data_IF_509843474776
#
_entry.id   IF_509843474776
#
_cell.length_a   1.000
_cell.length_b   1.000
_cell.length_c   1.000
_cell.angle_alpha   90.00
_cell.angle_beta   90.00
_cell.angle_gamma   90.00
#
_symmetry.space_group_name_H-M   'P 1'
#
loop_
_entity.id
_entity.type
_entity.pdbx_description
1 polymer ?
#
# COMPACT_ATOMS: atom_id res chain seq x y z
N UNK A 1 -19.41 69.42 -16.07
CA UNK A 1 -18.46 68.12 -15.61
C UNK A 1 -17.67 68.30 -17.25
N UNK A 2 -16.38 67.90 -16.53
CA UNK A 2 -15.31 67.76 -17.64
C UNK A 2 -14.93 66.68 -18.31
N UNK A 3 -15.22 66.29 -19.46
CA UNK A 3 -15.65 64.93 -20.29
C UNK A 3 -14.26 64.16 -19.89
N UNK A 4 -12.92 64.78 -19.86
CA UNK A 4 -11.52 64.42 -19.53
C UNK A 4 -11.35 63.49 -18.40
N UNK A 5 -12.33 63.39 -16.95
CA UNK A 5 -12.11 62.98 -16.11
C UNK A 5 -13.15 61.40 -16.03
N UNK A 6 -14.10 61.25 -16.48
CA UNK A 6 -14.40 59.96 -17.19
C UNK A 6 -13.99 58.93 -18.40
N UNK A 7 -13.01 59.63 -19.19
CA UNK A 7 -12.17 59.18 -20.25
C UNK A 7 -11.19 58.13 -19.16
N UNK A 8 -10.28 59.30 -18.54
CA UNK A 8 -9.12 58.83 -17.75
C UNK A 8 -9.70 57.58 -16.74
N UNK A 9 -10.70 57.40 -16.37
CA UNK A 9 -11.41 55.90 -15.21
C UNK A 9 -11.66 54.75 -16.13
N UNK A 10 -12.25 55.12 -17.52
CA UNK A 10 -12.77 53.76 -18.26
C UNK A 10 -11.29 53.51 -19.02
N UNK A 11 -9.91 54.19 -19.42
CA UNK A 11 -8.57 53.76 -19.55
C UNK A 11 -7.76 52.86 -18.58
N UNK A 12 -7.95 53.07 -16.79
CA UNK A 12 -7.76 52.80 -15.92
C UNK A 12 -8.13 52.06 -15.35
N UNK A 13 -9.62 51.71 -15.66
CA UNK A 13 -9.92 49.93 -15.88
C UNK A 13 -9.88 49.07 -16.60
N UNK A 14 -9.71 49.42 -17.84
CA UNK A 14 -9.23 48.78 -19.13
C UNK A 14 -8.17 47.87 -18.92
N UNK A 15 -7.09 48.39 -18.26
CA UNK A 15 -5.38 48.72 -17.94
C UNK A 15 -6.12 47.17 -16.61
N UNK A 16 -6.45 47.71 -15.74
CA UNK A 16 -6.80 46.28 -14.79
C UNK A 16 -7.24 45.55 -14.95
N UNK A 17 -8.05 45.37 -15.78
CA UNK A 17 -8.77 44.00 -16.24
C UNK A 17 -8.02 43.56 -17.11
N UNK A 18 -6.72 44.13 -18.47
CA UNK A 18 -6.03 43.50 -18.82
C UNK A 18 -4.85 43.02 -18.24
N UNK A 19 -4.33 43.60 -17.14
CA UNK A 19 -4.08 43.57 -16.42
C UNK A 19 -4.36 42.14 -15.11
N UNK A 20 -5.27 42.04 -15.03
CA UNK A 20 -6.21 40.43 -14.37
C UNK A 20 -6.00 39.92 -15.20
N UNK A 21 -6.06 39.88 -16.49
CA UNK A 21 -6.07 38.81 -17.37
C UNK A 21 -4.87 37.93 -17.63
N UNK A 22 -3.96 39.18 -17.87
CA UNK A 22 -1.99 38.66 -17.79
C UNK A 22 -1.46 38.01 -16.38
N UNK A 23 -2.02 38.67 -15.37
CA UNK A 23 -1.66 37.77 -13.93
C UNK A 23 -2.86 37.70 -13.44
N UNK A 24 -3.83 36.89 -13.87
CA UNK A 24 -4.62 35.91 -13.50
C UNK A 24 -3.65 34.94 -12.63
N UNK A 25 -4.84 34.70 -11.18
CA UNK A 25 -3.88 33.96 -10.22
C UNK A 25 -3.41 32.85 -11.33
N UNK A 26 -1.59 32.35 -10.80
CA UNK A 26 -1.31 31.90 -11.47
C UNK A 26 -1.97 30.29 -10.74
N UNK A 27 -1.75 29.60 -11.66
CA UNK A 27 -2.82 28.30 -11.52
C UNK A 27 -1.83 27.79 -10.75
N UNK A 28 -2.11 27.66 -9.45
CA UNK A 28 -0.93 26.81 -8.21
C UNK A 28 -0.58 25.75 -8.95
N UNK A 29 0.07 24.89 -8.97
CA UNK A 29 0.62 24.11 -9.49
C UNK A 29 0.31 22.42 -8.66
N UNK A 30 -0.20 22.00 -9.26
CA UNK A 30 -1.01 20.95 -8.01
C UNK A 30 -2.70 20.97 -8.59
N UNK A 31 -3.27 22.21 -9.31
CA UNK A 31 -4.43 22.01 -9.14
C UNK A 31 -5.20 21.19 -10.69
N UNK A 32 -4.09 20.88 -11.36
CA UNK A 32 -4.43 20.10 -12.75
C UNK A 32 -5.18 18.70 -12.09
N UNK A 33 -6.23 18.30 -12.40
CA UNK A 33 -6.48 16.88 -12.40
C UNK A 33 -5.93 15.93 -12.53
N UNK A 34 -4.81 15.71 -12.69
CA UNK A 34 -4.25 14.82 -13.39
C UNK A 34 -5.64 13.68 -14.05
N UNK A 35 -5.15 13.49 -16.06
CA UNK A 35 -6.00 12.50 -16.33
C UNK A 35 -6.32 11.25 -15.57
N UNK A 36 -5.02 10.37 -14.66
CA UNK A 36 -4.90 9.73 -14.03
C UNK A 36 -5.45 9.44 -12.97
N UNK A 37 -5.96 10.56 -12.69
CA UNK A 37 -7.12 10.66 -11.24
C UNK A 37 -8.07 9.72 -11.13
N UNK A 38 -8.39 8.73 -10.17
CA UNK A 38 -9.43 7.93 -9.61
C UNK A 38 -9.50 6.86 -11.02
N UNK A 39 -8.15 6.60 -12.05
CA UNK A 39 -7.75 5.23 -12.11
C UNK A 39 -7.46 4.39 -11.26
N UNK A 40 -7.35 2.84 -11.73
CA UNK A 40 -6.88 1.68 -10.85
C UNK A 40 -5.56 2.12 -11.12
N UNK A 41 -4.73 1.69 -10.06
CA UNK A 41 -3.14 1.86 -10.34
C UNK A 41 -2.83 0.10 -11.25
N UNK A 42 -3.27 -0.27 -10.98
CA UNK A 42 -3.15 -2.04 -11.98
C UNK A 42 -4.26 -2.07 -12.25
N UNK A 43 -5.14 -1.52 -13.43
CA UNK A 43 -6.34 -2.28 -14.00
C UNK A 43 -6.41 -3.73 -14.36
N UNK A 44 -5.61 -4.16 -14.75
CA UNK A 44 -5.68 -5.93 -15.00
C UNK A 44 -5.38 -7.06 -14.03
N UNK A 45 -4.82 -6.35 -13.04
CA UNK A 45 -4.28 -7.47 -12.28
C UNK A 45 -5.54 -8.04 -11.38
N UNK A 46 -6.79 -7.63 -11.51
CA UNK A 46 -7.68 -8.49 -10.81
C UNK A 46 -7.86 -9.72 -11.63
N UNK A 47 -7.77 -9.80 -12.89
CA UNK A 47 -7.79 -10.83 -13.79
C UNK A 47 -6.62 -11.77 -14.08
N UNK A 48 -5.20 -10.85 -13.31
CA UNK A 48 -4.08 -11.47 -13.49
C UNK A 48 -3.51 -12.50 -12.44
N UNK A 49 -3.75 -12.01 -11.26
CA UNK A 49 -3.42 -12.73 -9.96
C UNK A 49 -4.04 -14.00 -9.78
N UNK A 50 -4.90 -14.58 -10.80
CA UNK A 50 -5.16 -16.14 -11.00
C UNK A 50 -3.62 -16.73 -11.38
N UNK A 51 -2.78 -16.49 -11.96
CA UNK A 51 -1.57 -16.51 -12.40
C UNK A 51 -0.60 -16.37 -11.00
N UNK A 52 -1.59 -15.63 -9.98
CA UNK A 52 -0.15 -14.91 -9.00
C UNK A 52 0.74 -16.92 -8.18
N UNK A 53 1.93 -17.11 -8.19
CA UNK A 53 2.40 -18.39 -7.70
C UNK A 53 3.73 -17.66 -6.59
N UNK A 54 4.02 -16.10 -6.55
CA UNK A 54 4.87 -15.53 -5.62
C UNK A 54 4.80 -13.91 -5.48
N UNK A 55 4.47 -13.91 -3.83
CA UNK A 55 4.28 -12.68 -3.42
C UNK A 55 5.62 -12.61 -2.71
N UNK A 56 6.42 -11.27 -2.99
CA UNK A 56 7.78 -10.89 -2.14
C UNK A 56 7.29 -8.96 -1.56
N UNK A 57 7.96 -9.04 -0.60
CA UNK A 57 8.31 -8.05 0.45
C UNK A 57 9.83 -8.00 0.60
N UNK A 58 10.06 -6.47 -0.06
CA UNK A 58 11.44 -5.88 -0.22
C UNK A 58 12.00 -4.68 0.76
N UNK A 59 12.44 -4.95 1.88
CA UNK A 59 12.41 -3.94 3.10
C UNK A 59 14.05 -3.99 4.05
N UNK A 60 14.52 -3.02 3.17
CA UNK A 60 15.70 -2.58 3.92
C UNK A 60 16.74 -3.77 2.96
N UNK A 61 16.87 -3.94 1.90
CA UNK A 61 17.66 -4.92 1.24
C UNK A 61 17.23 -6.30 1.55
N UNK A 62 15.74 -6.62 2.53
CA UNK A 62 15.74 -7.99 2.89
C UNK A 62 14.32 -8.27 2.26
N UNK A 63 14.05 -9.49 2.02
CA UNK A 63 12.97 -9.89 0.72
C UNK A 63 12.80 -10.81 1.87
N UNK A 64 11.06 -10.57 1.63
CA UNK A 64 10.06 -12.22 2.24
C UNK A 64 9.64 -12.36 1.33
N UNK A 65 9.76 -14.21 1.04
CA UNK A 65 9.05 -14.76 0.10
C UNK A 65 7.96 -15.45 0.50
N UNK A 66 6.86 -15.13 -0.20
CA UNK A 66 5.34 -15.98 0.38
C UNK A 66 5.31 -16.95 -1.62
N UNK A 67 5.25 -18.45 -1.02
CA UNK A 67 4.78 -18.92 -2.50
C UNK A 67 4.23 -19.30 -2.09
N UNK A 68 3.22 -19.80 -3.54
CA UNK A 68 2.12 -20.81 -3.66
C UNK A 68 2.66 -22.17 -4.18
N UNK A 69 1.79 -23.14 -2.97
CA UNK A 69 2.68 -24.55 -2.92
C UNK A 69 0.82 -25.16 -3.46
N UNK A 70 0.36 -25.08 -4.06
CA UNK A 70 -0.84 -26.24 -4.56
C UNK A 70 -2.18 -24.70 -4.38
N UNK A 71 -2.67 -25.05 -2.75
CA UNK A 71 -4.30 -24.50 -2.29
C UNK A 71 -3.58 -23.35 -1.79
N UNK A 72 -2.35 -23.56 -1.08
CA UNK A 72 -1.58 -23.07 0.22
C UNK A 72 -0.70 -21.79 -0.33
N UNK A 73 -0.44 -21.04 0.52
CA UNK A 73 0.74 -19.75 0.49
C UNK A 73 1.83 -19.98 1.79
N UNK A 74 2.74 -20.19 1.80
CA UNK A 74 3.66 -20.36 2.60
C UNK A 74 5.28 -19.69 2.82
N UNK A 75 5.49 -19.23 3.83
CA UNK A 75 6.88 -18.48 3.67
C UNK A 75 8.03 -19.52 3.74
N UNK A 76 8.74 -18.53 2.54
CA UNK A 76 9.83 -19.73 1.63
C UNK A 76 11.02 -20.02 2.96
N UNK A 77 11.04 -18.94 3.21
CA UNK A 77 12.33 -19.29 4.65
C UNK A 77 12.13 -19.82 5.66
N UNK A 78 10.91 -20.38 5.58
CA UNK A 78 10.52 -20.90 6.90
C UNK A 78 9.55 -22.29 6.35
N UNK A 79 10.47 -23.18 5.43
CA UNK A 79 10.45 -24.12 4.85
C UNK A 79 8.66 -24.33 4.57
N UNK A 80 8.30 -23.53 4.09
CA UNK A 80 6.76 -23.04 3.50
C UNK A 80 5.84 -22.81 4.50
N UNK A 81 6.18 -22.23 6.22
CA UNK A 81 5.00 -22.37 7.21
C UNK A 81 3.75 -21.33 6.06
N UNK A 82 3.11 -22.14 6.79
CA UNK A 82 1.68 -21.60 6.00
C UNK A 82 1.47 -20.06 6.73
N UNK A 83 1.08 -19.29 6.00
CA UNK A 83 0.32 -18.08 5.61
C UNK A 83 -1.06 -17.68 6.49
N UNK A 84 -1.20 -16.46 6.97
CA UNK A 84 -2.53 -16.24 6.98
C UNK A 84 -3.47 -15.75 5.90
N UNK A 85 -4.44 -16.79 5.43
CA UNK A 85 -4.86 -16.48 4.40
C UNK A 85 -5.66 -15.20 3.79
N UNK A 86 -6.24 -14.58 5.00
CA UNK A 86 -7.30 -13.62 5.03
C UNK A 86 -6.37 -12.19 4.77
N UNK A 87 -5.20 -12.26 5.75
CA UNK A 87 -4.64 -11.45 5.23
C UNK A 87 -3.52 -10.94 3.99
N UNK A 88 -3.16 -12.12 3.21
CA UNK A 88 -2.83 -12.36 1.81
C UNK A 88 -4.04 -11.62 1.27
N UNK A 89 -5.17 -12.03 0.70
CA UNK A 89 -6.15 -11.86 0.65
C UNK A 89 -6.83 -10.40 0.47
N UNK A 90 -6.64 -9.83 1.66
CA UNK A 90 -7.32 -8.51 1.55
C UNK A 90 -6.36 -7.38 1.43
N UNK A 91 -4.93 -7.86 1.86
CA UNK A 91 -3.45 -7.30 0.78
C UNK A 91 -3.65 -7.61 -0.45
N UNK A 92 -3.87 -8.08 -0.91
CA UNK A 92 -4.23 -8.89 -2.59
C UNK A 92 -4.90 -7.94 -3.05
N UNK A 93 -6.48 -7.60 -2.55
CA UNK A 93 -7.21 -7.14 -2.85
C UNK A 93 -7.39 -5.60 -2.70
N UNK A 94 -6.79 -5.09 -1.38
CA UNK A 94 -6.75 -3.75 -1.91
C UNK A 94 -5.41 -3.49 -2.89
N UNK A 95 -4.56 -4.35 -3.33
CA UNK A 95 -4.01 -3.96 -4.58
C UNK A 95 -4.50 -3.65 -5.80
N UNK A 96 -5.47 -4.81 -5.79
CA UNK A 96 -6.53 -4.40 -7.09
C UNK A 96 -7.04 -2.94 -7.04
N UNK A 97 -7.54 -3.26 -6.05
CA UNK A 97 -8.73 -1.43 -5.59
C UNK A 97 -7.93 -0.06 -5.79
N UNK A 98 -6.78 -0.24 -5.67
CA UNK A 98 -6.12 0.57 -5.13
C UNK A 98 -6.06 1.73 -6.68
N UNK A 99 -6.48 3.16 -6.07
CA UNK A 99 -6.85 4.30 -7.15
C UNK A 99 -5.99 5.46 -6.66
N UNK A 100 -5.24 5.75 -7.49
CA UNK A 100 -4.52 7.21 -8.38
C UNK A 100 -5.53 8.06 -7.99
N UNK A 101 -5.06 9.31 -6.69
CA UNK A 101 -5.25 9.81 -6.42
C UNK A 101 -4.79 11.66 -6.74
N UNK A 102 -3.77 11.90 -6.53
CA UNK A 102 -3.09 12.93 -6.69
C UNK A 102 -1.00 12.63 -7.36
N UNK A 103 -1.12 13.00 -7.84
CA UNK A 103 0.55 13.26 -8.44
C UNK A 103 1.42 13.66 -7.29
N UNK A 104 2.27 13.08 -6.78
CA UNK A 104 2.75 13.44 -5.79
C UNK A 104 4.48 14.61 -6.40
N UNK A 105 5.59 13.80 -6.37
CA UNK A 105 6.81 14.17 -6.81
C UNK A 105 7.56 13.25 -7.54
N UNK A 106 8.06 13.53 -8.57
CA UNK A 106 9.12 12.87 -9.25
C UNK A 106 11.02 13.06 -8.91
N UNK A 107 11.02 13.77 -8.28
CA UNK A 107 12.46 14.31 -7.48
C UNK A 107 12.51 13.28 -6.47
N UNK A 108 13.65 12.79 -6.93
CA UNK A 108 14.07 11.21 -5.54
C UNK A 108 14.61 12.16 -4.88
N UNK A 109 15.30 13.10 -3.94
CA UNK A 109 15.44 13.52 -3.09
C UNK A 109 14.59 14.16 -2.23
N UNK A 110 12.74 13.83 -2.96
CA UNK A 110 11.94 14.05 -1.90
C UNK A 110 11.14 12.84 -1.86
N UNK A 111 11.48 11.87 -1.90
CA UNK A 111 11.16 10.18 -1.78
C UNK A 111 11.01 9.53 -0.54
N UNK A 112 12.05 10.49 0.27
CA UNK A 112 12.10 9.81 2.03
C UNK A 112 11.01 10.53 2.69
N UNK A 113 10.56 11.75 2.01
CA UNK A 113 9.31 12.13 3.06
C UNK A 113 7.80 11.58 2.71
N UNK A 114 7.92 10.97 1.87
CA UNK A 114 6.91 9.92 1.43
C UNK A 114 6.90 8.55 1.56
N UNK A 115 8.44 8.43 1.92
CA UNK A 115 8.60 6.61 2.23
C UNK A 115 8.83 5.69 1.28
N UNK A 116 8.52 6.48 0.04
CA UNK A 116 8.95 5.23 -1.70
C UNK A 116 10.06 5.78 -1.61
N UNK A 117 11.24 6.17 -1.16
CA UNK A 117 12.94 6.09 -1.75
C UNK A 117 13.14 4.31 -2.13
N UNK A 118 14.27 4.10 -2.50
CA UNK A 118 14.90 2.55 -2.69
C UNK A 118 14.33 2.06 -1.56
N UNK A 119 13.34 0.82 -1.44
CA UNK A 119 13.49 -0.21 -0.28
C UNK A 119 14.84 -1.27 -0.12
N UNK A 120 15.68 -0.59 -0.38
CA UNK A 120 17.18 -1.96 -0.46
C UNK A 120 18.18 -1.13 0.60
N UNK A 121 17.96 0.42 0.70
CA UNK A 121 18.66 1.27 1.17
C UNK A 121 17.99 1.15 2.85
N UNK A 122 19.48 0.83 3.96
CA UNK A 122 19.64 0.43 4.86
C UNK A 122 18.66 1.60 6.11
N UNK A 123 18.09 2.88 5.51
CA UNK A 123 17.18 3.74 6.13
C UNK A 123 15.45 3.66 5.35
N UNK A 124 15.68 3.20 4.51
CA UNK A 124 14.64 2.73 3.87
C UNK A 124 13.42 2.79 4.94
N UNK A 125 12.29 3.40 4.78
CA UNK A 125 10.66 3.48 5.21
C UNK A 125 9.71 2.53 4.21
N UNK A 126 10.21 2.53 3.13
CA UNK A 126 9.61 1.98 2.08
C UNK A 126 9.65 0.64 1.77
N UNK A 127 8.56 0.06 1.72
CA UNK A 127 8.25 -1.85 0.83
C UNK A 127 8.11 -1.40 -0.49
N UNK A 128 9.10 -2.53 -0.80
CA UNK A 128 8.75 -3.00 -2.26
C UNK A 128 7.59 -4.27 -2.39
N UNK A 129 6.57 -4.29 -2.72
CA UNK A 129 5.49 -5.31 -2.90
C UNK A 129 5.62 -5.49 -4.48
N UNK A 130 6.17 -7.23 -5.04
CA UNK A 130 5.91 -7.61 -5.78
C UNK A 130 5.17 -8.73 -6.08
N UNK A 131 4.24 -9.03 -7.00
CA UNK A 131 3.09 -10.34 -7.28
C UNK A 131 3.95 -10.85 -8.63
N UNK A 132 4.06 -12.36 -8.16
CA UNK A 132 4.92 -12.55 -9.65
C UNK A 132 4.80 -13.77 -9.84
N UNK A 133 3.83 -13.93 -11.13
CA UNK A 133 3.64 -15.32 -11.72
C UNK A 133 5.19 -16.69 -11.84
N UNK A 134 4.25 -17.50 -12.06
CA UNK A 134 5.44 -19.26 -12.04
C UNK A 134 6.64 -19.35 -12.36
N UNK A 135 6.42 -18.45 -13.57
CA UNK A 135 7.87 -17.72 -14.29
C UNK A 135 8.69 -16.88 -13.66
N UNK A 136 8.65 -16.38 -12.59
CA UNK A 136 9.08 -15.36 -12.01
C UNK A 136 9.07 -13.79 -12.49
N UNK A 137 8.21 -13.78 -13.47
CA UNK A 137 7.52 -12.64 -14.22
C UNK A 137 6.65 -12.17 -13.48
N UNK A 138 7.13 -10.30 -13.16
CA UNK A 138 6.32 -9.86 -12.45
C UNK A 138 4.87 -9.12 -13.05
N UNK A 139 3.82 -9.55 -12.39
CA UNK A 139 2.62 -9.48 -12.64
C UNK A 139 1.94 -7.77 -12.13
N UNK A 140 2.62 -7.44 -10.77
CA UNK A 140 2.48 -6.31 -10.21
C UNK A 140 3.66 -6.00 -9.10
N UNK A 141 4.17 -4.78 -9.36
CA UNK A 141 5.29 -4.10 -8.80
C UNK A 141 4.81 -2.73 -8.26
N UNK A 142 5.13 -2.32 -6.78
CA UNK A 142 4.74 -1.39 -6.44
C UNK A 142 5.50 -1.04 -5.11
N UNK A 143 6.41 0.14 -5.01
CA UNK A 143 6.96 0.73 -4.26
C UNK A 143 5.94 1.58 -3.01
N UNK A 144 5.60 0.86 -1.95
CA UNK A 144 4.32 1.66 -0.85
C UNK A 144 5.67 2.35 0.43
N UNK A 145 4.90 3.32 0.62
CA UNK A 145 5.58 4.01 1.62
C UNK A 145 4.38 4.67 2.40
N UNK A 146 4.52 5.44 2.84
CA UNK A 146 3.41 5.95 4.55
C UNK A 146 1.96 5.89 3.89
N UNK A 147 1.47 5.26 5.10
CA UNK A 147 -0.10 5.56 4.61
C UNK A 147 -0.78 6.80 5.60
N UNK A 148 -1.77 7.51 5.23
CA UNK A 148 -2.66 8.71 5.30
C UNK A 148 -4.25 7.83 5.92
N UNK A 149 -4.28 7.64 7.74
CA UNK A 149 -5.32 7.17 7.89
C UNK A 149 -6.13 8.70 8.08
N UNK A 150 -7.36 8.69 7.54
CA UNK A 150 -8.35 9.79 7.77
C UNK A 150 -9.52 9.71 8.92
N UNK A 151 -9.64 10.04 9.59
CA UNK A 151 -10.48 9.92 10.95
C UNK A 151 -11.42 10.20 10.87
N UNK A 152 -11.58 11.08 9.95
CA UNK A 152 -12.71 12.26 9.97
C UNK A 152 -13.68 12.12 8.37
N UNK A 153 -15.07 11.22 9.00
CA UNK A 153 -15.83 10.90 7.94
C UNK A 153 -15.55 9.56 7.19
N UNK A 154 -16.34 9.25 5.96
CA UNK A 154 -16.52 8.56 5.20
C UNK A 154 -15.48 8.85 3.91
N UNK A 155 -14.14 9.17 4.26
CA UNK A 155 -13.14 9.08 3.38
C UNK A 155 -12.05 7.74 3.50
N UNK A 156 -12.33 7.09 2.34
CA UNK A 156 -11.06 6.12 1.61
C UNK A 156 -9.55 7.13 2.68
N UNK A 157 -8.93 5.66 3.11
CA UNK A 157 -7.46 5.55 3.61
C UNK A 157 -6.73 6.00 2.49
N UNK A 158 -5.45 6.55 2.88
CA UNK A 158 -4.83 6.90 1.03
C UNK A 158 -3.15 6.48 1.87
N UNK A 159 -2.09 5.95 0.57
CA UNK A 159 -0.71 5.65 1.02
C UNK A 159 -0.35 6.34 -0.73
N UNK A 160 1.12 6.62 -0.11
CA UNK A 160 1.68 7.37 -0.95
C UNK A 160 2.56 5.87 -1.53
N UNK A 161 2.70 5.75 -2.77
CA UNK A 161 3.35 4.80 -3.79
C UNK A 161 3.62 5.48 -5.18
N UNK A 162 5.00 4.86 -5.53
CA UNK A 162 5.60 4.58 -6.81
C UNK A 162 5.96 3.65 -7.53
N UNK A 163 5.62 3.55 -8.58
CA UNK A 163 6.32 2.37 -9.21
C UNK A 163 7.47 2.44 -9.58
N UNK A 164 8.07 0.71 -9.36
CA UNK A 164 9.78 1.02 -9.36
C UNK A 164 10.40 1.69 -10.61
N UNK A 165 9.68 1.38 -11.57
CA UNK A 165 10.51 1.66 -13.30
C UNK A 165 9.75 3.46 -13.63
N UNK A 166 9.34 4.03 -12.67
CA UNK A 166 8.79 5.13 -12.81
C UNK A 166 9.61 6.30 -11.71
N UNK A 167 9.89 7.51 -11.94
CA UNK A 167 10.22 8.12 -11.34
C UNK A 167 8.70 9.06 -10.37
N UNK A 168 7.68 9.22 -11.12
CA UNK A 168 6.53 9.80 -10.70
C UNK A 168 6.05 8.91 -9.00
N UNK A 169 5.75 9.52 -8.46
CA UNK A 169 5.28 8.94 -7.25
C UNK A 169 3.48 9.76 -6.74
N UNK A 170 3.10 8.98 -6.07
CA UNK A 170 1.50 9.20 -6.39
C UNK A 170 0.45 9.09 -4.59
N UNK A 171 0.12 9.87 -4.58
CA UNK A 171 -1.20 9.57 -3.32
C UNK A 171 -2.12 9.01 -4.28
N UNK A 172 -2.19 7.60 -3.36
CA UNK A 172 -3.06 6.45 -4.00
C UNK A 172 -4.77 6.40 -3.13
N UNK A 173 -5.64 6.37 -2.91
CA UNK A 173 -6.74 5.99 -1.84
C UNK A 173 -7.05 4.20 -2.06
N UNK A 174 -6.54 3.68 -1.06
CA UNK A 174 -6.98 2.64 -0.34
C UNK A 174 -6.65 1.84 0.92
N UNK A 175 -6.87 1.58 1.93
CA UNK A 175 -6.33 0.79 2.97
C UNK A 175 -5.29 -0.31 2.11
N UNK A 176 -4.14 0.22 1.75
CA UNK A 176 -3.14 -0.70 1.84
C UNK A 176 -2.02 -1.30 2.63
N UNK A 177 -1.51 -1.75 3.25
CA UNK A 177 -0.72 -2.61 3.92
C UNK A 177 -0.07 -3.81 3.75
N UNK A 178 1.30 -3.14 3.95
CA UNK A 178 2.42 -4.45 3.65
C UNK A 178 3.49 -4.23 4.73
N UNK A 179 3.37 -5.70 5.33
CA UNK A 179 4.52 -5.74 5.98
C UNK A 179 5.79 -6.73 5.60
N UNK A 180 6.72 -6.21 6.13
CA UNK A 180 8.11 -6.99 5.72
C UNK A 180 8.74 -8.11 7.15
N UNK A 181 7.56 -7.88 8.21
CA UNK A 181 7.80 -9.12 9.46
C UNK A 181 7.21 -10.37 8.96
N UNK A 182 8.19 -11.49 8.60
CA UNK A 182 7.50 -12.82 8.52
C UNK A 182 6.51 -13.18 9.75
N UNK A 183 6.58 -12.60 11.04
CA UNK A 183 5.72 -13.12 12.06
C UNK A 183 4.54 -12.61 11.91
N UNK A 184 4.31 -12.01 11.31
CA UNK A 184 2.92 -11.14 10.93
C UNK A 184 1.89 -11.33 9.72
N UNK A 185 2.76 -12.63 9.31
CA UNK A 185 1.94 -13.11 7.99
C UNK A 185 1.89 -14.84 8.22
N UNK A 186 2.36 -15.25 9.45
CA UNK A 186 2.29 -16.57 9.98
C UNK A 186 1.13 -16.84 10.76
N UNK A 187 0.40 -18.26 10.03
CA UNK A 187 -1.13 -18.70 10.53
C UNK A 187 -0.40 -19.26 12.10
N UNK A 188 -1.27 -18.59 13.08
CA UNK A 188 -1.17 -18.33 14.26
C UNK A 188 -1.88 -19.81 15.04
N UNK A 189 -2.80 -19.95 14.35
CA UNK A 189 -3.54 -21.72 14.85
C UNK A 189 -2.97 -22.73 14.42
N UNK A 190 -2.39 -23.47 15.71
CA UNK A 190 -1.28 -24.58 15.79
C UNK A 190 -2.48 -25.57 15.34
N UNK A 191 -3.46 -25.76 16.47
CA UNK A 191 -4.50 -26.96 16.44
C UNK A 191 -6.04 -25.86 17.08
N UNK A 192 -6.83 -26.79 15.78
CA UNK A 192 -8.09 -26.31 16.39
C UNK A 192 -9.22 -27.51 17.12
N UNK A 193 -8.74 -27.96 18.48
CA UNK A 193 -9.82 -29.14 18.49
C UNK A 193 -10.22 -28.83 19.34
N UNK A 194 -11.78 -29.06 19.47
CA UNK A 194 -13.10 -28.96 20.42
C UNK A 194 -12.59 -29.33 21.88
N UNK A 195 -12.72 -28.40 22.71
CA UNK A 195 -12.18 -28.93 23.93
C UNK A 195 -13.08 -29.95 24.42
N UNK A 196 -14.35 -30.28 23.97
CA UNK A 196 -15.24 -31.62 24.80
C UNK A 196 -14.20 -33.09 24.22
N UNK A 197 -13.43 -32.68 23.32
CA UNK A 197 -12.62 -34.15 22.57
C UNK A 197 -11.15 -33.98 23.03
N UNK A 198 -11.08 -33.15 24.34
CA UNK A 198 -9.61 -33.05 25.05
C UNK A 198 -9.83 -33.99 25.94
N UNK A 199 -9.24 -34.95 26.41
CA UNK A 199 -9.35 -35.89 27.80
C UNK A 199 -8.22 -35.44 28.51
N UNK A 200 -7.07 -35.69 27.96
CA UNK A 200 -5.41 -35.14 29.04
C UNK A 200 -4.68 -34.20 28.05
N UNK A 201 -4.36 -33.54 28.30
CA UNK A 201 -2.91 -32.88 28.54
C UNK A 201 -2.10 -33.01 29.06
N UNK A 202 -0.78 -32.98 28.12
CA UNK A 202 0.67 -33.18 29.23
C UNK A 202 1.44 -32.07 28.44
N UNK A 203 2.62 -31.46 29.17
CA UNK A 203 3.13 -30.36 28.54
C UNK A 203 4.57 -30.69 29.46
N UNK A 204 5.66 -30.92 28.66
CA UNK A 204 6.70 -31.00 29.19
C UNK A 204 8.08 -30.22 28.83
N UNK A 205 8.09 -29.43 29.44
CA UNK A 205 9.52 -28.41 29.61
C UNK A 205 10.73 -28.11 30.52
N UNK A 206 11.79 -28.18 30.08
CA UNK A 206 12.86 -28.37 31.00
C UNK A 206 12.94 -29.61 31.47
N UNK A 207 12.55 -31.31 31.77
CA UNK A 207 12.23 -31.90 32.07
C UNK A 207 10.77 -31.82 33.26
N UNK A 208 10.53 -30.80 32.90
CA UNK A 208 9.00 -30.76 34.25
C UNK A 208 8.60 -31.45 33.29
N UNK A 209 7.05 -31.71 33.99
CA UNK A 209 6.05 -32.52 32.74
C UNK A 209 4.71 -31.82 33.99
N UNK A 210 4.05 -30.91 33.13
CA UNK A 210 2.38 -30.73 33.71
C UNK A 210 1.46 -31.45 33.40
N UNK A 211 0.55 -32.23 33.68
CA UNK A 211 -0.43 -32.98 33.41
C UNK A 211 -1.68 -32.64 33.57
N UNK A 212 -2.91 -32.22 32.70
CA UNK A 212 -4.22 -31.83 33.06
C UNK A 212 -5.02 -32.63 32.79
N UNK A 213 -5.93 -33.41 33.54
CA UNK A 213 -7.18 -34.35 32.82
C UNK A 213 -8.27 -33.54 32.71
N UNK A 214 -8.93 -33.73 31.51
CA UNK A 214 -10.59 -33.14 32.21
C UNK A 214 -11.61 -33.83 32.80
N UNK A 215 -12.23 -32.97 33.91
CA UNK A 215 -13.12 -33.99 34.66
C UNK A 215 -13.87 -33.17 34.40
N UNK A 216 -15.20 -34.52 34.07
CA UNK A 216 -16.98 -34.07 33.89
C UNK A 216 -16.85 -33.05 32.76
N UNK A 217 -16.03 -33.05 31.79
CA UNK A 217 -16.16 -32.79 30.72
C UNK A 217 -15.86 -31.13 30.63
N UNK A 218 -15.37 -30.43 31.87
CA UNK A 218 -15.17 -29.15 32.00
C UNK A 218 -13.73 -28.73 32.10
#
# INVERSE_FOLDING_TARGET
>A
MRPRTGFALLVVGAVVLAAGWHFGPAQLPGAARSIDAGKLMFPDLAAALQNAAEVQVVHQGKTLDIRRDGDTWGLADRGGYPVEPEKLRSMLTALTELRLAEPRTAQPSEYARLGVQDPNAPDSTANLLRVLDAAGKPIAALIVGHSRVLTAGNVPDEVFVRRPDQAQSWLAQGSLSVDADPQLWMRRDILNIDRARIAHVSVQRDGTTLAFDAKDGK
#
